data_IF_355557685175
#
_entry.id   IF_355557685175
#
_cell.length_a   1.000
_cell.length_b   1.000
_cell.length_c   1.000
_cell.angle_alpha   90.00
_cell.angle_beta   90.00
_cell.angle_gamma   90.00
#
_symmetry.space_group_name_H-M   'P 1'
#
loop_
_entity.id
_entity.type
_entity.pdbx_description
1 polymer ?
#
# COMPACT_ATOMS: atom_id res chain seq x y z
N UNK A 1 -28.72 -4.92 -11.21
CA UNK A 1 -27.34 -4.92 -11.21
C UNK A 1 -27.07 -3.36 -10.73
N UNK A 2 -26.57 -3.30 -8.81
CA UNK A 2 -26.98 -1.73 -8.96
C UNK A 2 -25.07 -1.95 -8.91
N UNK A 3 -24.84 -0.86 -9.80
CA UNK A 3 -23.52 0.05 -9.29
C UNK A 3 -23.15 0.66 -8.19
N UNK A 4 -22.87 -0.45 -7.27
CA UNK A 4 -22.10 0.30 -5.82
C UNK A 4 -21.36 0.80 -6.17
N UNK A 5 -21.32 1.90 -6.89
CA UNK A 5 -20.04 2.97 -7.03
C UNK A 5 -19.83 3.71 -5.52
N UNK A 6 -18.96 3.03 -4.78
CA UNK A 6 -18.58 3.25 -3.43
C UNK A 6 -17.05 4.11 -4.04
N UNK A 7 -16.29 5.31 -3.58
CA UNK A 7 -14.69 5.30 -3.96
C UNK A 7 -13.95 4.34 -3.83
N UNK A 8 -12.99 4.34 -5.12
CA UNK A 8 -12.16 3.18 -5.44
C UNK A 8 -11.08 2.73 -4.01
N UNK A 9 -11.09 3.61 -3.17
CA UNK A 9 -10.09 3.08 -2.29
C UNK A 9 -10.99 2.29 -1.07
N UNK A 10 -12.50 1.95 -1.16
CA UNK A 10 -13.13 1.35 -0.30
C UNK A 10 -13.36 0.11 -1.27
N UNK A 11 -13.33 -0.04 -2.28
CA UNK A 11 -13.03 -1.10 -3.34
C UNK A 11 -11.94 -1.98 -2.87
N UNK A 12 -10.52 -1.05 -2.85
CA UNK A 12 -9.47 -1.90 -2.62
C UNK A 12 -9.57 -2.19 -1.54
N UNK A 13 -9.71 -1.65 -0.05
CA UNK A 13 -10.21 -2.25 1.10
C UNK A 13 -11.03 -3.48 0.91
N UNK A 14 -11.95 -3.26 0.34
CA UNK A 14 -13.07 -4.18 0.62
C UNK A 14 -12.16 -6.12 -0.46
N UNK A 15 -11.72 -5.71 -1.45
CA UNK A 15 -10.69 -6.95 -1.94
C UNK A 15 -9.88 -7.36 -1.40
N UNK A 16 -8.66 -6.74 -0.70
CA UNK A 16 -7.92 -6.98 0.58
C UNK A 16 -8.19 -7.58 1.64
N UNK A 17 -9.75 -7.21 2.18
CA UNK A 17 -9.85 -7.70 3.21
C UNK A 17 -10.82 -9.16 2.94
N UNK A 18 -11.63 -9.23 1.69
CA UNK A 18 -11.83 -10.19 1.36
C UNK A 18 -11.02 -11.66 1.04
N UNK A 19 -9.44 -11.56 0.40
CA UNK A 19 -8.67 -12.14 0.33
C UNK A 19 -8.10 -12.57 1.49
N UNK A 20 -7.87 -12.08 2.39
CA UNK A 20 -7.08 -12.13 3.60
C UNK A 20 -8.18 -12.80 5.02
N UNK A 21 -9.37 -12.51 4.36
CA UNK A 21 -10.54 -13.41 5.71
C UNK A 21 -9.85 -14.60 5.88
N UNK A 22 -10.29 -15.16 6.69
CA UNK A 22 -10.43 -16.60 7.41
C UNK A 22 -11.60 -16.94 9.07
N UNK A 23 -11.32 -18.00 9.17
CA UNK A 23 -12.18 -18.25 10.43
C UNK A 23 -11.66 -17.18 11.48
N UNK A 24 -11.09 -16.79 12.02
CA UNK A 24 -10.41 -15.73 13.00
C UNK A 24 -10.63 -14.52 12.70
N UNK A 25 -10.98 -14.34 11.21
CA UNK A 25 -11.05 -12.69 10.50
C UNK A 25 -10.20 -12.28 9.80
N UNK A 26 -9.36 -11.28 9.94
CA UNK A 26 -8.28 -10.41 9.07
C UNK A 26 -7.53 -9.36 9.94
N UNK A 27 -6.14 -10.12 9.60
CA UNK A 27 -4.98 -9.86 10.35
C UNK A 27 -4.96 -8.37 10.07
N UNK A 28 -4.51 -7.41 10.75
CA UNK A 28 -4.82 -6.07 10.47
C UNK A 28 -3.20 -5.37 9.96
N UNK A 29 -2.38 -6.23 10.58
CA UNK A 29 -0.89 -5.95 10.33
C UNK A 29 -0.47 -6.40 8.70
N UNK A 30 -0.61 -7.45 8.19
CA UNK A 30 -0.80 -7.93 7.00
C UNK A 30 -1.62 -7.27 6.16
N UNK A 31 -3.04 -6.92 6.37
CA UNK A 31 -4.06 -6.27 5.54
C UNK A 31 -3.60 -4.89 5.24
N UNK A 32 -2.90 -4.05 6.01
CA UNK A 32 -2.11 -2.63 5.97
C UNK A 32 -1.08 -3.11 5.13
N UNK A 33 0.24 -3.92 5.44
CA UNK A 33 1.15 -4.26 4.63
C UNK A 33 0.71 -4.46 3.13
N UNK A 34 0.10 -5.29 2.77
CA UNK A 34 -0.47 -5.59 1.83
C UNK A 34 -1.00 -4.34 0.71
N UNK A 35 -1.46 -3.46 1.54
CA UNK A 35 -2.10 -2.39 0.84
C UNK A 35 -1.02 -1.84 0.39
N UNK A 36 -0.20 -1.16 1.32
CA UNK A 36 0.55 -0.38 1.29
C UNK A 36 2.15 -0.63 0.53
N UNK A 37 2.80 -2.42 0.56
CA UNK A 37 3.45 -2.64 -0.58
C UNK A 37 2.59 -2.68 -2.00
N UNK A 38 1.51 -2.72 -2.40
CA UNK A 38 0.94 -2.47 -3.76
C UNK A 38 1.33 -0.72 -4.23
N UNK A 39 0.80 0.10 -3.07
CA UNK A 39 1.27 1.02 -3.19
C UNK A 39 2.31 1.17 -3.46
N UNK A 40 3.59 0.53 -3.52
CA UNK A 40 4.94 0.79 -3.74
C UNK A 40 5.16 0.22 -4.92
N UNK A 41 3.88 -1.02 -5.53
CA UNK A 41 4.21 -1.74 -6.41
C UNK A 41 3.50 -0.96 -7.87
N UNK A 42 2.86 -0.31 -7.52
CA UNK A 42 2.76 0.82 -8.60
C UNK A 42 3.05 2.03 -8.81
N UNK A 43 3.98 2.85 -7.50
CA UNK A 43 4.41 3.66 -7.85
C UNK A 43 6.00 3.03 -8.43
N UNK A 44 6.49 1.70 -8.53
CA UNK A 44 7.81 1.38 -9.26
C UNK A 44 7.22 1.11 -10.58
N UNK A 45 5.75 0.92 -11.60
CA UNK A 45 5.09 0.49 -12.27
C UNK A 45 5.15 2.17 -12.96
N UNK A 46 5.09 3.37 -12.02
CA UNK A 46 5.02 4.74 -12.72
C UNK A 46 6.00 5.64 -12.75
N UNK A 47 7.32 4.86 -12.07
CA UNK A 47 8.54 5.09 -12.38
C UNK A 47 8.97 4.83 -13.72
N UNK A 48 7.99 3.52 -14.76
CA UNK A 48 8.36 3.62 -16.06
C UNK A 48 9.91 2.85 -16.85
N UNK A 49 9.93 1.90 -15.51
CA UNK A 49 10.99 0.81 -16.02
C UNK A 49 9.90 -0.09 -16.74
N UNK A 50 11.03 -0.45 -17.83
CA UNK A 50 10.40 -2.41 -18.01
C UNK A 50 10.46 -3.33 -17.26
N UNK A 51 9.38 -3.90 -16.60
CA UNK A 51 9.67 -4.63 -15.12
C UNK A 51 9.72 -6.11 -15.87
N UNK A 52 9.82 -6.30 -17.10
CA UNK A 52 10.34 -7.35 -17.74
C UNK A 52 11.43 -7.51 -18.28
N UNK A 53 12.56 -7.14 -17.60
CA UNK A 53 14.09 -7.00 -17.75
C UNK A 53 14.35 -7.41 -16.61
N UNK A 54 13.89 -7.91 -15.26
CA UNK A 54 14.27 -7.62 -13.85
C UNK A 54 13.51 -9.49 -13.69
N UNK A 55 14.33 -10.00 -13.32
CA UNK A 55 13.80 -11.43 -12.56
C UNK A 55 12.82 -10.87 -11.16
N UNK A 56 11.70 -11.48 -11.00
CA UNK A 56 10.91 -11.35 -10.48
C UNK A 56 11.15 -11.59 -8.86
N UNK A 57 10.72 -10.72 -7.73
CA UNK A 57 11.39 -10.42 -6.24
C UNK A 57 12.89 -9.94 -6.58
N UNK A 58 13.52 -9.67 -7.20
CA UNK A 58 14.57 -8.75 -7.43
C UNK A 58 14.63 -7.52 -6.69
N UNK A 59 15.69 -6.74 -6.60
CA UNK A 59 15.76 -5.51 -5.72
C UNK A 59 16.13 -4.75 -7.12
N UNK A 60 14.92 -3.72 -7.76
CA UNK A 60 15.08 -2.40 -8.12
C UNK A 60 15.88 -1.08 -7.68
N UNK A 61 17.12 -0.55 -7.83
CA UNK A 61 17.49 0.56 -7.67
C UNK A 61 17.02 1.25 -8.55
N UNK A 62 15.94 2.53 -7.77
CA UNK A 62 15.63 3.79 -8.99
C UNK A 62 15.68 5.52 -8.30
N UNK A 63 16.12 5.89 -8.56
CA UNK A 63 15.72 7.56 -8.05
C UNK A 63 14.45 8.29 -8.75
N UNK A 64 14.15 7.56 -10.08
CA UNK A 64 12.64 7.96 -10.19
C UNK A 64 11.87 7.06 -8.78
N UNK A 65 11.87 6.38 -8.30
CA UNK A 65 11.15 5.70 -7.51
C UNK A 65 11.40 6.53 -6.33
N UNK A 66 12.20 6.57 -5.94
CA UNK A 66 12.74 7.55 -4.68
C UNK A 66 12.20 9.32 -4.87
N UNK A 67 12.12 10.11 -6.02
CA UNK A 67 11.54 11.18 -6.36
C UNK A 67 9.61 10.76 -5.57
N UNK A 68 9.40 9.81 -6.71
CA UNK A 68 7.67 9.63 -6.73
C UNK A 68 7.11 9.13 -4.97
N UNK A 69 8.04 8.46 -4.32
CA UNK A 69 7.99 7.96 -2.59
C UNK A 69 8.40 9.30 -1.45
N UNK A 70 9.41 9.82 -1.52
CA UNK A 70 9.70 10.97 -1.12
C UNK A 70 10.26 11.95 -0.73
N UNK A 71 10.76 12.64 -2.37
CA UNK A 71 11.64 13.55 -3.09
C UNK A 71 11.43 14.60 -3.98
N UNK A 72 10.00 14.67 -3.90
CA UNK A 72 8.59 15.06 -5.06
C UNK A 72 9.58 16.68 -4.54
N UNK A 73 9.86 16.85 -5.64
CA UNK A 73 10.88 18.62 -6.22
C UNK A 73 9.74 19.28 -6.25
N UNK A 74 8.91 20.27 -5.00
CA UNK A 74 8.00 20.97 -4.85
C UNK A 74 6.35 20.04 -5.35
N UNK A 75 6.52 18.82 -5.35
CA UNK A 75 5.11 17.77 -5.83
C UNK A 75 5.13 16.89 -4.62
N UNK A 76 3.86 17.10 -4.51
CA UNK A 76 3.01 15.70 -3.78
C UNK A 76 3.90 14.36 -3.51
N UNK A 77 4.42 14.16 -3.04
CA UNK A 77 4.77 12.42 -3.10
C UNK A 77 4.08 11.52 -2.20
N UNK A 78 4.05 10.76 -2.61
CA UNK A 78 3.05 9.08 -2.09
C UNK A 78 3.33 8.89 -0.48
N UNK A 79 4.26 9.77 -0.09
CA UNK A 79 4.13 9.75 1.29
C UNK A 79 4.09 10.67 1.95
N UNK A 80 3.65 11.52 1.72
CA UNK A 80 3.25 12.88 1.71
C UNK A 80 1.39 12.59 1.83
N UNK A 81 1.35 11.94 0.65
CA UNK A 81 -0.02 11.85 0.33
C UNK A 81 -1.09 11.09 1.50
N UNK A 82 -0.34 9.70 1.79
CA UNK A 82 -0.57 8.74 2.82
C UNK A 82 -0.53 9.45 3.96
N UNK A 83 0.63 10.13 4.22
CA UNK A 83 0.24 11.17 5.89
C UNK A 83 -0.79 12.36 5.92
N UNK A 84 -0.60 12.79 4.81
CA UNK A 84 -2.25 13.60 4.76
C UNK A 84 -3.93 13.39 5.13
N UNK A 85 -3.75 11.87 3.91
CA UNK A 85 -4.63 10.71 4.17
C UNK A 85 -4.73 10.07 5.98
N UNK A 86 -4.04 10.02 6.07
CA UNK A 86 -4.01 9.59 7.84
C UNK A 86 -4.47 10.96 8.80
N UNK A 87 -3.98 12.22 8.35
CA UNK A 87 -4.06 13.08 9.09
C UNK A 87 -5.89 13.77 8.64
N UNK A 88 -6.20 13.41 7.37
CA UNK A 88 -8.14 13.24 7.48
C UNK A 88 -8.50 12.27 8.00
N UNK A 89 -8.02 11.27 8.83
CA UNK A 89 -8.98 10.05 9.21
C UNK A 89 -8.56 10.22 10.65
N UNK A 90 -8.16 11.79 11.52
CA UNK A 90 -8.10 12.03 12.05
C UNK A 90 -6.93 10.92 13.55
N UNK A 91 -6.19 10.41 12.48
CA UNK A 91 -4.79 10.08 12.81
C UNK A 91 -3.60 10.96 12.64
N UNK A 92 -3.14 11.68 14.01
CA UNK A 92 -1.95 12.66 13.56
C UNK A 92 -0.24 11.55 14.46
N UNK A 93 0.33 11.06 14.36
CA UNK A 93 1.21 10.35 13.75
C UNK A 93 2.51 11.30 13.81
N UNK A 94 2.68 11.97 13.10
CA UNK A 94 4.11 12.86 13.01
C UNK A 94 5.05 12.00 12.06
N UNK A 95 5.07 12.89 10.98
CA UNK A 95 6.38 12.35 9.89
C UNK A 95 7.61 11.85 10.81
N UNK A 96 7.98 12.15 11.54
CA UNK A 96 9.77 11.88 12.68
C UNK A 96 9.08 10.70 13.34
N UNK A 97 7.76 9.90 13.79
CA UNK A 97 8.15 9.49 15.06
C UNK A 97 7.64 8.31 14.61
N UNK A 98 8.98 7.52 14.08
CA UNK A 98 8.85 6.00 14.00
C UNK A 98 9.27 5.50 15.36
N UNK A 99 8.62 4.27 15.37
CA UNK A 99 9.22 3.09 16.03
C UNK A 99 10.07 2.73 15.95
N UNK A 100 11.53 2.68 16.97
CA UNK A 100 12.68 2.00 16.38
C UNK A 100 12.32 0.60 16.30
N UNK A 101 11.23 -0.62 16.33
CA UNK A 101 11.30 -1.27 15.87
C UNK A 101 9.89 -1.55 16.23
N UNK A 102 9.26 -2.17 15.08
CA UNK A 102 8.17 -3.11 14.91
C UNK A 102 7.99 -4.16 16.14
N UNK A 103 7.20 -4.17 17.31
CA UNK A 103 6.89 -5.04 18.05
C UNK A 103 7.01 -6.74 17.35
N UNK A 104 7.40 -7.96 18.12
CA UNK A 104 7.36 -9.63 17.99
C UNK A 104 5.77 -9.79 17.90
N UNK A 105 5.04 -9.56 18.27
CA UNK A 105 3.75 -9.45 18.29
C UNK A 105 3.25 -8.91 16.95
N UNK A 106 4.01 -8.02 16.31
CA UNK A 106 2.99 -7.20 15.31
C UNK A 106 3.36 -8.28 14.10
N UNK A 107 4.05 -9.07 13.75
CA UNK A 107 5.43 -9.51 12.80
C UNK A 107 3.64 -9.97 11.93
N UNK A 108 3.83 -9.82 10.79
CA UNK A 108 2.81 -10.42 9.40
C UNK A 108 3.28 -11.95 9.45
N UNK A 109 1.59 -12.35 9.01
CA UNK A 109 1.03 -13.71 9.05
C UNK A 109 1.42 -14.30 7.62
N UNK A 110 1.70 -13.42 6.55
CA UNK A 110 1.58 -13.65 5.34
C UNK A 110 2.95 -12.51 4.69
N UNK A 111 3.84 -12.84 3.65
CA UNK A 111 4.71 -11.83 3.16
C UNK A 111 3.64 -11.07 2.14
N UNK A 112 3.52 -9.68 1.92
CA UNK A 112 2.55 -8.72 1.40
C UNK A 112 2.87 -8.99 0.00
N UNK A 113 4.07 -9.50 -0.55
CA UNK A 113 4.14 -9.35 -2.31
C UNK A 113 3.60 -10.55 -2.76
N UNK A 114 3.15 -12.10 -2.00
CA UNK A 114 2.82 -13.06 -2.30
C UNK A 114 1.55 -12.83 -2.03
N UNK A 115 0.65 -11.73 -1.30
CA UNK A 115 -0.73 -11.70 -1.06
C UNK A 115 -1.32 -10.72 -2.45
N UNK A 116 0.14 -9.44 -2.90
CA UNK A 116 -0.15 -9.00 -4.40
C UNK A 116 -0.16 -9.64 -5.34
N UNK A 117 0.37 -10.71 -5.82
CA UNK A 117 0.56 -11.85 -6.71
C UNK A 117 -0.94 -12.29 -6.96
N UNK A 118 -1.08 -12.83 -5.95
CA UNK A 118 -2.46 -13.51 -5.91
C UNK A 118 -4.01 -12.22 -6.42
N UNK A 119 -3.62 -10.95 -6.21
CA UNK A 119 -4.70 -9.66 -6.36
C UNK A 119 -4.35 -9.27 -7.25
N UNK A 120 -3.15 -8.94 -7.81
CA UNK A 120 -2.68 -8.01 -9.02
C UNK A 120 -3.86 -8.10 -10.14
N UNK A 121 -4.16 -9.39 -11.09
CA UNK A 121 -5.10 -9.29 -11.91
C UNK A 121 -6.65 -8.19 -11.15
N UNK A 122 -6.89 -9.25 -10.13
CA UNK A 122 -8.12 -8.18 -9.76
C UNK A 122 -8.03 -6.45 -9.79
N UNK A 123 -7.40 -6.40 -8.78
CA UNK A 123 -6.82 -4.97 -8.90
C UNK A 123 -6.57 -4.18 -10.20
N UNK A 124 -6.30 -4.94 -11.27
CA UNK A 124 -5.23 -4.26 -12.57
C UNK A 124 -7.08 -4.48 -13.46
N UNK A 125 -7.71 -5.09 -13.10
CA UNK A 125 -8.97 -4.98 -13.47
C UNK A 125 -10.08 -3.93 -13.38
N UNK A 126 -9.50 -3.34 -11.74
CA UNK A 126 -10.83 -2.82 -10.59
C UNK A 126 -10.12 -1.48 -11.47
N UNK A 127 -9.21 -1.21 -11.51
CA UNK A 127 -8.23 -0.20 -11.92
C UNK A 127 -8.58 0.30 -13.67
N UNK A 128 -8.93 -0.34 -14.10
CA UNK A 128 -8.84 -0.08 -15.24
C UNK A 128 -10.04 0.30 -15.78
N UNK A 129 -11.39 -0.68 -14.93
CA UNK A 129 -12.62 0.17 -15.23
C UNK A 129 -13.00 1.02 -14.18
N UNK A 130 -11.96 1.80 -13.65
CA UNK A 130 -12.17 2.87 -13.49
C UNK A 130 -11.00 4.07 -13.91
N UNK A 131 -10.92 3.86 -14.94
CA UNK A 131 -9.72 5.22 -15.78
C UNK A 131 -8.60 5.12 -15.38
N UNK A 132 -8.37 4.95 -13.91
CA UNK A 132 -7.03 5.70 -13.60
C UNK A 132 -5.57 5.10 -13.87
N UNK A 133 -4.47 6.07 -14.21
CA UNK A 133 -3.04 5.97 -14.57
C UNK A 133 -2.48 5.24 -13.39
N UNK A 134 -1.05 5.10 -14.22
CA UNK A 134 -0.09 4.16 -12.90
C UNK A 134 -0.17 5.15 -11.70
N UNK A 135 0.16 6.45 -11.61
CA UNK A 135 0.20 6.74 -10.96
C UNK A 135 -1.04 7.53 -9.77
N UNK A 136 -1.94 7.90 -10.58
CA UNK A 136 -3.38 7.33 -9.85
C UNK A 136 -3.67 6.59 -8.74
N UNK A 137 -3.31 5.14 -9.34
CA UNK A 137 -3.41 3.64 -8.90
C UNK A 137 -2.66 3.69 -7.57
N UNK A 138 -1.37 4.50 -7.46
CA UNK A 138 -0.38 4.16 -6.10
C UNK A 138 -1.23 5.56 -5.32
N UNK A 139 -1.59 6.71 -5.91
CA UNK A 139 -2.46 7.47 -4.47
C UNK A 139 -3.66 6.63 -4.15
N UNK A 140 -4.49 5.54 -4.69
CA UNK A 140 -5.70 5.37 -4.35
C UNK A 140 -5.17 4.42 -3.76
N UNK A 141 -4.01 3.40 -3.45
CA UNK A 141 -3.61 2.07 -2.54
C UNK A 141 -3.45 3.21 -1.71
N UNK A 142 -2.70 4.19 -1.64
CA UNK A 142 -1.81 5.01 -0.68
C UNK A 142 -3.24 5.70 0.50
N UNK A 143 -4.68 6.00 -0.17
CA UNK A 143 -5.53 6.18 0.55
C UNK A 143 -6.19 5.19 1.27
N UNK A 144 -6.01 3.94 0.53
CA UNK A 144 -6.57 2.39 1.02
C UNK A 144 -5.64 2.28 2.21
N UNK A 145 -4.60 2.37 2.25
CA UNK A 145 -3.37 2.01 3.49
C UNK A 145 -3.90 2.52 4.52
N UNK A 146 -4.18 4.21 4.21
CA UNK A 146 -4.31 4.99 5.72
C UNK A 146 -5.75 4.47 5.86
N UNK A 147 -6.72 4.26 5.03
CA UNK A 147 -8.17 3.83 5.98
C UNK A 147 -7.84 2.64 6.98
N UNK A 148 -7.58 1.73 6.38
CA UNK A 148 -7.11 0.32 6.59
C UNK A 148 -5.98 0.44 8.28
N UNK A 149 -5.29 1.53 8.20
CA UNK A 149 -4.82 2.08 9.91
C UNK A 149 -5.74 2.42 10.68
N UNK A 150 -6.19 3.24 10.16
CA UNK A 150 -7.73 4.29 10.87
C UNK A 150 -8.67 3.63 11.70
N UNK A 151 -9.16 2.29 10.48
CA UNK A 151 -9.98 1.54 10.71
C UNK A 151 -9.17 0.23 11.96
N UNK A 152 -8.23 0.25 11.81
CA UNK A 152 -7.81 -0.77 12.88
C UNK A 152 -7.21 -0.28 13.84
N UNK A 153 -7.34 1.01 14.09
CA UNK A 153 -7.00 1.94 15.39
C UNK A 153 -6.88 2.06 16.74
N UNK A 154 -8.01 0.69 16.78
CA UNK A 154 -8.67 0.16 18.48
C UNK A 154 -7.71 -1.21 18.66
N UNK A 155 -6.96 -1.67 17.38
CA UNK A 155 -6.62 -3.16 18.16
C UNK A 155 -5.10 -3.01 17.41
N UNK A 156 -4.99 -2.06 16.77
CA UNK A 156 -3.50 -1.87 16.67
C UNK A 156 -3.09 -0.19 16.49
N UNK A 157 -1.90 0.09 17.51
CA UNK A 157 -1.56 1.31 17.95
C UNK A 157 -1.16 1.62 15.90
N UNK A 158 -1.58 3.42 15.91
CA UNK A 158 -1.55 3.72 14.29
C UNK A 158 0.00 4.29 14.74
N UNK A 159 0.85 4.31 15.23
CA UNK A 159 2.01 4.88 14.86
C UNK A 159 2.95 3.25 14.44
N UNK A 160 2.14 1.96 15.10
CA UNK A 160 3.22 0.43 14.29
C UNK A 160 2.42 0.35 12.99
N UNK A 161 1.35 0.56 12.96
CA UNK A 161 0.49 0.80 11.30
C UNK A 161 0.74 1.50 10.38
N UNK A 162 1.44 2.89 10.69
CA UNK A 162 2.55 3.52 9.95
C UNK A 162 3.64 3.30 9.55
N UNK A 163 4.14 2.56 10.25
CA UNK A 163 5.67 1.67 10.41
C UNK A 163 5.48 0.51 9.38
N UNK A 164 4.54 -0.08 9.47
CA UNK A 164 4.14 -1.20 9.06
C UNK A 164 4.11 -0.75 7.39
N UNK A 165 3.03 0.49 7.11
CA UNK A 165 2.99 0.84 5.57
C UNK A 165 4.15 1.24 5.40
N UNK A 166 4.83 1.90 5.66
CA UNK A 166 5.80 2.76 4.86
C UNK A 166 7.10 1.54 4.89
N UNK A 167 7.25 0.52 5.45
CA UNK A 167 8.57 -0.49 5.24
C UNK A 167 7.94 -1.29 4.45
N UNK A 168 6.21 -1.60 3.91
CA UNK A 168 6.16 -2.31 3.12
C UNK A 168 5.66 -1.82 1.54
N UNK A 169 5.40 -0.41 1.72
CA UNK A 169 5.97 0.54 0.55
C UNK A 169 6.97 0.54 -0.12
N UNK A 170 7.62 0.38 0.72
CA UNK A 170 9.29 0.80 0.22
C UNK A 170 10.01 -0.24 -0.43
N UNK A 171 9.66 -1.74 0.22
CA UNK A 171 9.79 -2.89 0.17
C UNK A 171 8.70 -2.71 -1.36
N UNK A 172 7.36 -3.02 -1.08
CA UNK A 172 6.77 -3.03 -2.87
C UNK A 172 7.27 -2.33 -4.28
N UNK A 173 7.98 -0.70 -3.60
CA UNK A 173 8.18 -0.20 -4.66
C UNK A 173 10.00 -0.16 -4.90
N UNK A 174 10.56 -1.18 -4.44
CA UNK A 174 12.06 -1.61 -4.75
C UNK A 174 12.20 -3.37 -5.10
N UNK A 175 11.10 -3.80 -5.39
CA UNK A 175 11.02 -5.14 -5.70
C UNK A 175 10.61 -5.14 -6.76
N UNK A 176 11.19 -6.43 -7.93
CA UNK A 176 10.49 -6.36 -9.13
C UNK A 176 9.26 -7.06 -8.99
N UNK A 177 7.95 -7.31 -9.25
CA UNK A 177 6.68 -7.91 -8.97
C UNK A 177 6.61 -9.44 -9.66
N UNK A 178 6.33 -10.23 -8.07
CA UNK A 178 6.54 -11.60 -8.12
C UNK A 178 5.28 -12.32 -8.98
N UNK A 179 5.56 -13.71 -9.51
CA UNK A 179 4.57 -13.70 -9.97
C UNK A 179 3.39 -14.57 -9.96
#
# INVERSE_FOLDING_TARGET
>A
MTNETGPLPDHIVAVIIATLKNDRGVHAETAIATAAAMTGEFVLRAAGHDLTQFEPGSVIMSERVNELLFEGDGQMTISDFFFNALFSHGIDVGKDSWPEQIPDENQLIMDPLEVISRLREEMLKLFDANGVDQIERAYACAQATAQLVATTRRVLDPNIGKALALEAMLRGAKTAPIA
#
